data_IF_207912206776
#
_entry.id   IF_207912206776
#
_cell.length_a   1.000
_cell.length_b   1.000
_cell.length_c   1.000
_cell.angle_alpha   90.00
_cell.angle_beta   90.00
_cell.angle_gamma   90.00
#
_symmetry.space_group_name_H-M   'P 1'
#
loop_
_entity.id
_entity.type
_entity.pdbx_description
1 polymer ?
#
# COMPACT_ATOMS: atom_id res chain seq x y z
N UNK A 1 5.47 -52.91 -25.29
CA UNK A 1 4.80 -51.72 -24.30
C UNK A 1 5.54 -51.20 -23.28
N UNK A 2 6.44 -49.96 -23.17
CA UNK A 2 7.19 -50.24 -22.12
C UNK A 2 6.20 -48.84 -21.20
N UNK A 3 5.32 -49.22 -19.77
CA UNK A 3 4.19 -48.42 -19.69
C UNK A 3 5.10 -46.89 -18.97
N UNK A 4 4.71 -46.22 -19.33
CA UNK A 4 5.61 -45.06 -19.38
C UNK A 4 4.65 -44.82 -17.51
N UNK A 5 5.96 -45.02 -16.73
CA UNK A 5 5.52 -44.75 -15.13
C UNK A 5 5.59 -43.29 -14.94
N UNK A 6 4.25 -42.75 -14.12
CA UNK A 6 4.02 -41.01 -14.10
C UNK A 6 4.93 -41.03 -13.33
N UNK A 7 5.90 -39.48 -13.34
CA UNK A 7 6.91 -39.01 -12.04
C UNK A 7 5.85 -38.39 -10.98
N UNK A 8 6.64 -38.91 -10.01
CA UNK A 8 6.24 -39.04 -8.81
C UNK A 8 5.45 -37.23 -8.55
N UNK A 9 4.99 -37.21 -8.55
CA UNK A 9 4.19 -35.39 -8.17
C UNK A 9 5.41 -34.65 -7.18
N UNK A 10 5.84 -33.65 -7.81
CA UNK A 10 6.98 -32.72 -7.44
C UNK A 10 6.02 -32.33 -5.83
N UNK A 11 6.20 -32.11 -4.58
CA UNK A 11 6.01 -31.78 -3.42
C UNK A 11 5.98 -29.92 -3.93
N UNK A 12 4.44 -30.11 -4.08
CA UNK A 12 4.03 -28.10 -4.45
C UNK A 12 4.30 -27.53 -2.80
N UNK A 13 5.38 -27.73 -2.24
CA UNK A 13 5.93 -26.62 -1.15
C UNK A 13 6.27 -25.65 -0.88
N UNK A 14 5.85 -24.36 -1.66
CA UNK A 14 6.48 -23.15 -1.30
C UNK A 14 5.57 -22.01 -1.27
N UNK A 15 5.63 -20.68 -0.52
CA UNK A 15 6.34 -20.95 0.62
C UNK A 15 5.67 -21.25 2.01
N UNK A 16 6.72 -22.23 2.98
CA UNK A 16 6.55 -22.22 4.35
C UNK A 16 6.48 -20.32 4.75
N UNK A 17 5.18 -20.30 5.01
CA UNK A 17 5.28 -18.75 5.49
C UNK A 17 6.81 -18.53 6.66
N UNK A 18 7.85 -17.62 6.57
CA UNK A 18 8.84 -17.30 7.45
C UNK A 18 8.61 -16.99 8.77
N UNK A 19 9.19 -17.48 9.39
CA UNK A 19 8.30 -17.43 10.94
C UNK A 19 9.22 -16.24 11.77
N UNK A 20 10.70 -16.25 10.51
CA UNK A 20 11.46 -14.73 11.21
C UNK A 20 11.43 -13.72 10.59
N UNK A 21 10.38 -13.44 9.70
CA UNK A 21 9.91 -12.23 8.87
C UNK A 21 8.41 -12.42 9.78
N UNK A 22 7.39 -13.26 10.17
CA UNK A 22 6.17 -13.00 10.63
C UNK A 22 6.58 -12.28 12.01
N UNK A 23 7.40 -12.84 12.51
CA UNK A 23 8.49 -12.12 13.96
C UNK A 23 8.98 -10.73 13.99
N UNK A 24 9.50 -10.56 12.48
CA UNK A 24 9.95 -8.95 12.33
C UNK A 24 8.98 -8.22 12.10
N UNK A 25 7.99 -8.64 11.20
CA UNK A 25 6.60 -7.61 10.87
C UNK A 25 6.04 -7.35 12.24
N UNK A 26 5.67 -8.35 13.09
CA UNK A 26 4.95 -8.21 14.93
C UNK A 26 6.19 -7.16 15.48
N UNK A 27 7.32 -7.18 15.44
CA UNK A 27 8.06 -6.02 15.68
C UNK A 27 8.32 -4.63 15.27
N UNK A 28 7.82 -4.75 13.93
CA UNK A 28 7.44 -3.60 13.09
C UNK A 28 6.47 -2.65 13.69
N UNK A 29 5.22 -3.57 13.64
CA UNK A 29 3.91 -3.28 14.14
C UNK A 29 3.67 -2.65 15.22
N UNK A 30 4.81 -3.13 16.67
CA UNK A 30 4.78 -3.35 17.64
C UNK A 30 5.46 -1.81 17.93
N UNK A 31 6.25 -1.29 17.34
CA UNK A 31 7.22 -0.19 17.25
C UNK A 31 6.18 0.98 16.45
N UNK A 32 5.40 0.69 15.26
CA UNK A 32 4.31 1.73 14.94
C UNK A 32 3.08 1.56 15.92
N UNK A 33 2.91 3.03 16.49
CA UNK A 33 1.62 3.15 17.00
C UNK A 33 0.43 3.71 16.03
N UNK A 34 -0.56 4.43 16.52
CA UNK A 34 -1.47 4.73 15.62
C UNK A 34 -1.07 5.77 15.23
N UNK A 35 -1.67 5.43 13.61
CA UNK A 35 -1.29 7.20 12.96
C UNK A 35 -1.92 8.46 14.11
N UNK A 36 -1.14 9.55 13.14
CA UNK A 36 -1.53 10.70 13.92
C UNK A 36 -2.09 11.80 12.93
N UNK A 37 -3.00 12.75 13.49
CA UNK A 37 -3.48 13.46 12.54
C UNK A 37 -2.59 14.33 11.72
N UNK A 38 -2.92 13.98 10.27
CA UNK A 38 -1.98 13.95 9.02
C UNK A 38 -2.66 14.93 8.19
N UNK A 39 -2.86 16.48 7.76
CA UNK A 39 -3.39 17.33 6.85
C UNK A 39 -2.73 16.64 5.43
N UNK A 40 -3.20 16.50 4.27
CA UNK A 40 -2.97 16.26 2.65
C UNK A 40 -3.02 17.15 1.66
N UNK A 41 -3.21 16.80 0.69
CA UNK A 41 -3.64 17.84 -0.31
C UNK A 41 -4.10 19.00 -0.30
N UNK A 42 -5.06 19.43 -1.25
CA UNK A 42 -5.48 20.41 -1.11
C UNK A 42 -6.15 21.33 -0.43
N UNK A 43 -6.32 22.46 -0.58
CA UNK A 43 -6.21 23.22 0.94
C UNK A 43 -7.92 24.16 0.28
N UNK A 44 -8.45 24.63 0.81
CA UNK A 44 -9.87 25.60 0.68
C UNK A 44 -9.51 27.29 0.18
N UNK A 45 -10.29 28.28 -0.37
CA UNK A 45 -9.77 29.05 0.03
C UNK A 45 -9.63 29.79 1.07
N UNK A 46 -9.97 29.22 2.56
CA UNK A 46 -9.30 29.55 3.67
C UNK A 46 -8.18 29.41 4.12
N UNK A 47 -7.09 28.23 3.30
CA UNK A 47 -6.11 27.83 3.69
C UNK A 47 -6.10 26.44 4.91
N UNK A 48 -7.35 26.29 4.72
CA UNK A 48 -7.63 24.99 5.70
C UNK A 48 -7.05 23.61 4.64
N UNK A 49 -6.52 22.47 5.10
CA UNK A 49 -6.32 21.10 4.64
C UNK A 49 -8.10 20.62 4.56
N UNK A 50 -7.92 20.21 2.79
CA UNK A 50 -9.23 19.61 2.74
C UNK A 50 -9.51 18.13 3.28
N UNK A 51 -7.96 17.16 3.59
CA UNK A 51 -7.77 16.18 3.26
C UNK A 51 -6.77 15.59 4.78
N UNK A 52 -7.36 15.02 5.61
CA UNK A 52 -6.11 14.60 6.52
C UNK A 52 -6.99 13.05 7.55
N UNK A 53 -5.49 12.44 7.25
CA UNK A 53 -5.26 11.05 7.96
C UNK A 53 -6.38 11.49 9.18
N UNK A 54 -7.16 10.47 9.48
CA UNK A 54 -7.28 10.18 11.21
C UNK A 54 -6.40 9.68 11.96
N UNK A 55 -6.39 10.12 13.07
CA UNK A 55 -5.60 9.95 13.93
C UNK A 55 -5.96 8.34 14.81
N UNK A 56 -5.13 7.97 15.20
CA UNK A 56 -5.74 6.62 16.21
C UNK A 56 -5.67 5.44 15.23
N UNK A 57 -5.86 5.56 14.24
CA UNK A 57 -6.17 4.02 13.51
C UNK A 57 -4.44 3.29 13.20
N UNK A 58 -4.96 1.90 13.56
CA UNK A 58 -3.92 0.76 14.03
C UNK A 58 -2.77 0.80 12.66
N UNK A 59 -1.74 0.59 13.10
CA UNK A 59 -0.44 0.68 12.05
C UNK A 59 -1.44 -0.80 11.28
N UNK A 60 -1.20 -1.93 11.54
CA UNK A 60 -1.69 -2.92 10.23
C UNK A 60 -2.69 -2.49 9.06
N UNK A 61 -4.31 -2.24 10.18
CA UNK A 61 -4.99 -1.37 9.32
C UNK A 61 -4.12 -0.11 8.40
N UNK A 62 -3.70 0.73 8.85
CA UNK A 62 -3.06 1.71 8.14
C UNK A 62 -2.62 1.17 6.81
N UNK A 63 -1.47 -0.15 7.25
CA UNK A 63 -0.37 -0.15 6.35
C UNK A 63 -1.68 -1.44 5.17
N UNK A 64 -2.17 -1.97 5.31
CA UNK A 64 -3.48 -2.53 4.61
C UNK A 64 -4.08 -1.40 3.67
N UNK A 65 -4.72 -0.48 4.02
CA UNK A 65 -4.82 0.52 3.14
C UNK A 65 -3.78 0.97 1.62
N UNK A 66 -2.99 1.82 3.14
CA UNK A 66 -1.48 2.13 2.18
C UNK A 66 -0.81 0.64 0.51
N UNK A 67 -1.21 -0.25 1.16
CA UNK A 67 -0.79 -1.60 0.13
C UNK A 67 -1.98 -1.15 -0.60
N UNK A 68 -3.23 -1.43 -0.73
CA UNK A 68 -4.26 -1.11 -1.65
C UNK A 68 -4.11 0.32 -2.86
N UNK A 69 -4.30 1.58 -2.10
CA UNK A 69 -3.54 2.77 -2.47
C UNK A 69 -2.95 2.51 -3.72
N UNK A 70 -1.38 2.29 -3.25
CA UNK A 70 -0.31 1.64 -3.89
C UNK A 70 -0.73 0.47 -5.38
N UNK A 71 -1.56 -0.62 -5.18
CA UNK A 71 -1.85 -1.19 -6.30
C UNK A 71 -2.80 -0.37 -6.64
N UNK A 72 -3.48 0.36 -6.51
CA UNK A 72 -4.33 0.96 -7.44
C UNK A 72 -3.93 1.98 -8.08
N UNK A 73 -2.64 2.83 -7.84
CA UNK A 73 -1.83 3.27 -8.18
C UNK A 73 -1.15 2.57 -9.91
N UNK A 74 -0.44 2.01 -9.04
CA UNK A 74 -0.02 0.98 -10.23
C UNK A 74 -0.89 0.63 -11.46
N UNK A 75 -1.64 -0.09 -11.37
CA UNK A 75 -3.04 -0.31 -12.14
C UNK A 75 -3.53 0.28 -13.11
N UNK A 76 -3.58 1.84 -12.46
CA UNK A 76 -3.83 3.08 -13.31
C UNK A 76 -2.54 3.29 -14.29
N UNK A 77 -1.57 3.48 -13.60
CA UNK A 77 0.18 3.49 -14.15
C UNK A 77 -0.02 2.50 -15.62
N UNK A 78 -0.66 0.98 -15.34
CA UNK A 78 -0.24 0.00 -16.49
C UNK A 78 -1.58 0.94 -17.68
N UNK A 79 -2.35 1.00 -17.39
CA UNK A 79 -3.62 1.26 -18.14
C UNK A 79 -3.15 2.85 -18.53
N UNK A 80 -2.39 3.99 -18.43
CA UNK A 80 -1.58 4.59 -18.49
C UNK A 80 -0.60 4.22 -20.04
N UNK A 81 0.56 3.34 -19.37
CA UNK A 81 1.41 3.25 -20.44
C UNK A 81 0.64 2.14 -21.96
N UNK A 82 -0.51 1.39 -21.49
CA UNK A 82 -1.28 0.49 -22.31
C UNK A 82 -2.18 1.53 -23.66
N UNK A 83 -2.85 2.72 -22.99
CA UNK A 83 -3.37 3.07 -23.82
C UNK A 83 -3.06 4.72 -24.83
N UNK A 84 -2.02 5.52 -23.85
CA UNK A 84 -0.96 6.15 -25.14
C UNK A 84 -1.41 7.13 -26.07
N UNK A 85 -2.61 7.54 -25.64
CA UNK A 85 -3.56 8.20 -26.71
C UNK A 85 -3.21 9.89 -26.10
N UNK A 86 -3.04 10.50 -24.91
CA UNK A 86 -2.34 11.91 -24.66
C UNK A 86 -3.42 12.42 -24.16
N UNK A 87 -4.12 11.63 -23.65
CA UNK A 87 -5.54 12.61 -23.23
C UNK A 87 -6.10 11.94 -22.06
N UNK A 88 -4.55 11.32 -21.03
CA UNK A 88 -5.26 10.42 -19.46
C UNK A 88 -4.82 11.54 -18.38
N UNK A 89 -5.13 12.71 -18.52
CA UNK A 89 -4.84 13.86 -17.62
C UNK A 89 -6.07 13.05 -16.58
N UNK A 90 -7.06 12.69 -16.20
CA UNK A 90 -7.55 12.34 -15.33
C UNK A 90 -7.18 10.95 -14.20
N UNK A 91 -6.65 9.83 -15.57
CA UNK A 91 -5.81 8.83 -14.74
C UNK A 91 -4.43 9.06 -14.14
N UNK A 92 -3.56 10.07 -14.66
CA UNK A 92 -2.15 10.91 -14.18
C UNK A 92 -3.03 10.95 -12.73
N UNK A 93 -3.95 12.29 -12.73
CA UNK A 93 -4.01 12.48 -11.32
C UNK A 93 -5.38 11.54 -10.43
N UNK A 94 -5.35 10.48 -11.00
CA UNK A 94 -6.07 9.55 -10.17
C UNK A 94 -4.35 8.63 -9.14
N UNK A 95 -4.12 8.41 -10.31
CA UNK A 95 -2.75 7.72 -10.18
C UNK A 95 -2.03 8.38 -8.85
N UNK A 96 -1.66 9.96 -9.10
CA UNK A 96 -1.14 11.17 -8.02
C UNK A 96 -1.92 11.40 -6.87
N UNK A 97 -2.92 10.81 -6.70
CA UNK A 97 -3.70 11.34 -5.19
C UNK A 97 -3.48 9.84 -4.24
N UNK A 98 -3.68 8.59 -5.48
CA UNK A 98 -3.46 7.64 -4.88
C UNK A 98 -2.15 7.37 -3.90
N UNK A 99 -1.18 7.79 -4.48
CA UNK A 99 0.18 7.67 -3.75
C UNK A 99 0.44 8.93 -3.15
N UNK A 100 -0.47 9.98 -3.09
CA UNK A 100 -0.29 11.16 -2.12
C UNK A 100 -1.48 10.67 -0.88
N UNK A 101 -2.24 9.91 -0.81
CA UNK A 101 -2.51 9.44 0.29
C UNK A 101 -2.32 8.37 0.97
N UNK A 102 -1.37 7.37 -0.15
CA UNK A 102 -0.08 6.05 0.55
C UNK A 102 0.67 7.23 1.55
N UNK A 103 1.28 7.94 0.64
CA UNK A 103 2.20 9.08 1.70
C UNK A 103 1.58 9.20 2.63
N UNK A 104 0.55 9.84 2.74
CA UNK A 104 0.31 10.34 3.93
C UNK A 104 -0.27 9.72 5.07
N UNK A 105 -0.41 8.48 4.64
CA UNK A 105 -0.79 7.74 5.67
C UNK A 105 1.05 7.26 6.22
N UNK A 106 1.79 7.10 5.74
CA UNK A 106 2.96 6.40 6.08
C UNK A 106 3.60 7.72 6.52
N UNK A 107 3.55 8.77 6.77
CA UNK A 107 4.13 10.13 7.84
C UNK A 107 3.34 10.19 8.45
N UNK A 108 1.79 10.00 8.37
CA UNK A 108 0.82 9.88 9.75
C UNK A 108 1.52 8.87 10.90
N UNK A 109 1.99 7.15 10.25
CA UNK A 109 2.71 6.42 10.89
C UNK A 109 3.63 6.73 11.33
N UNK A 110 4.12 7.33 10.81
CA UNK A 110 6.04 7.74 11.16
C UNK A 110 6.01 9.10 12.20
N UNK A 111 5.14 9.44 12.45
CA UNK A 111 4.88 10.79 13.19
C UNK A 111 4.07 10.10 14.48
N UNK A 112 3.06 8.87 14.98
CA UNK A 112 3.07 8.53 15.55
C UNK A 112 4.06 7.48 16.47
N UNK A 113 4.75 6.77 15.86
CA UNK A 113 5.96 6.45 16.43
C UNK A 113 7.22 7.67 17.14
N UNK A 114 7.36 8.43 16.72
CA UNK A 114 8.20 9.58 17.24
C UNK A 114 7.77 9.79 18.94
N UNK A 115 8.59 9.97 19.50
CA UNK A 115 8.24 10.22 21.01
C UNK A 115 8.38 11.90 20.99
#
# INVERSE_FOLDING_TARGET
MKKLVPDPPLPTDRPRRDPELDRANANLLAALHGTRHRPFGLRDGQGRPLFAVQPQVNAEDALMHVSLLLKCAEEVSDEITERASGIERGLIWSMVHSVEMARAVVDALLDGARP
#
